data_IF_394469245220
#
_entry.id   IF_394469245220
#
_cell.length_a   1.000
_cell.length_b   1.000
_cell.length_c   1.000
_cell.angle_alpha   90.00
_cell.angle_beta   90.00
_cell.angle_gamma   90.00
#
_symmetry.space_group_name_H-M   'P 1'
#
loop_
_entity.id
_entity.type
_entity.pdbx_description
1 polymer ?
#
# COMPACT_ATOMS: atom_id res chain seq x y z
N UNK A 1 -6.52 -44.47 -55.47
CA UNK A 1 -5.58 -43.40 -54.73
C UNK A 1 -6.55 -42.29 -53.50
N UNK A 2 -6.02 -42.40 -52.35
CA UNK A 2 -6.98 -42.15 -51.59
C UNK A 2 -6.05 -40.92 -50.81
N UNK A 3 -6.79 -39.87 -50.69
CA UNK A 3 -6.41 -38.24 -49.99
C UNK A 3 -6.46 -38.43 -48.48
N UNK A 4 -5.09 -38.93 -47.59
CA UNK A 4 -5.18 -38.91 -46.45
C UNK A 4 -5.05 -37.38 -45.63
N UNK A 5 -6.74 -37.07 -44.98
CA UNK A 5 -7.13 -36.21 -44.70
C UNK A 5 -6.29 -35.68 -43.28
N UNK A 6 -5.07 -34.89 -43.39
CA UNK A 6 -4.63 -34.11 -42.39
C UNK A 6 -5.46 -33.55 -41.04
N UNK A 7 -5.56 -34.31 -40.46
CA UNK A 7 -6.55 -33.24 -39.08
C UNK A 7 -5.39 -31.83 -38.77
N UNK A 8 -5.82 -31.36 -38.96
CA UNK A 8 -5.67 -29.95 -38.38
C UNK A 8 -5.56 -29.59 -36.81
N UNK A 9 -4.64 -30.29 -35.55
CA UNK A 9 -4.71 -30.56 -34.60
C UNK A 9 -4.88 -29.05 -34.08
N UNK A 10 -5.94 -28.33 -33.38
CA UNK A 10 -6.41 -27.10 -33.53
C UNK A 10 -5.67 -26.74 -32.07
N UNK A 11 -4.27 -26.07 -32.49
CA UNK A 11 -3.20 -25.96 -30.79
C UNK A 11 -4.58 -24.45 -30.28
N UNK A 12 -5.03 -24.71 -29.45
CA UNK A 12 -5.33 -23.61 -28.97
C UNK A 12 -3.82 -22.86 -27.64
N UNK A 13 -3.95 -21.76 -27.94
CA UNK A 13 -3.37 -21.20 -26.97
C UNK A 13 -3.29 -20.73 -25.88
N UNK A 14 -3.02 -21.21 -24.98
CA UNK A 14 -3.41 -20.95 -23.60
C UNK A 14 -3.30 -19.83 -22.82
N UNK A 15 -4.08 -19.36 -23.26
CA UNK A 15 -4.34 -17.74 -23.15
C UNK A 15 -4.04 -17.32 -21.40
N UNK A 16 -4.41 -18.27 -20.39
CA UNK A 16 -4.72 -18.26 -19.57
C UNK A 16 -4.30 -18.73 -18.59
N UNK A 17 -3.05 -19.05 -18.12
CA UNK A 17 -2.48 -19.45 -16.33
C UNK A 17 -2.63 -18.86 -15.51
N UNK A 18 -3.61 -19.04 -14.15
CA UNK A 18 -4.14 -18.48 -13.47
C UNK A 18 -2.31 -17.61 -12.23
N UNK A 19 -3.25 -16.25 -12.31
CA UNK A 19 -1.95 -16.16 -11.61
C UNK A 19 -1.32 -17.05 -10.35
N UNK A 20 -2.13 -17.62 -9.41
CA UNK A 20 -1.95 -18.54 -8.80
C UNK A 20 -1.30 -19.95 -9.00
N UNK A 21 -1.93 -20.07 -10.53
CA UNK A 21 -1.13 -21.90 -10.42
C UNK A 21 0.51 -21.34 -10.90
N UNK A 22 0.55 -20.37 -11.40
CA UNK A 22 1.88 -18.91 -12.36
C UNK A 22 2.90 -18.96 -11.39
N UNK A 23 2.70 -18.55 -9.89
CA UNK A 23 3.30 -18.40 -9.34
C UNK A 23 2.63 -19.02 -7.50
N UNK A 24 3.24 -20.43 -7.46
CA UNK A 24 2.33 -21.04 -6.10
C UNK A 24 2.69 -20.58 -5.14
N UNK A 25 2.37 -19.92 -3.88
CA UNK A 25 2.56 -19.29 -3.05
C UNK A 25 3.37 -18.34 -3.03
N UNK A 26 3.59 -17.40 -3.94
CA UNK A 26 3.91 -16.35 -3.90
C UNK A 26 3.21 -14.65 -3.52
N UNK A 27 1.60 -14.90 -3.54
CA UNK A 27 1.13 -14.29 -3.39
C UNK A 27 0.72 -14.03 -1.66
N UNK A 28 1.09 -15.52 -0.53
CA UNK A 28 0.99 -15.48 0.57
C UNK A 28 1.81 -15.20 1.41
N UNK A 29 3.25 -15.34 0.81
CA UNK A 29 4.84 -14.79 1.22
C UNK A 29 4.61 -13.05 0.68
N UNK A 30 3.65 -12.60 -0.23
CA UNK A 30 3.89 -11.42 -0.23
C UNK A 30 2.80 -10.33 0.64
N UNK A 31 1.91 -11.74 0.90
CA UNK A 31 0.70 -11.23 2.58
C UNK A 31 1.66 -11.27 3.87
N UNK A 32 2.82 -11.99 4.03
CA UNK A 32 3.02 -12.24 5.12
C UNK A 32 4.25 -10.78 5.36
N UNK A 33 5.11 -10.40 4.15
CA UNK A 33 5.93 -9.28 4.26
C UNK A 33 5.16 -8.28 4.23
N UNK A 34 3.78 -7.98 4.00
CA UNK A 34 3.22 -7.24 4.18
C UNK A 34 2.71 -6.90 5.81
N UNK A 35 2.31 -7.54 6.20
CA UNK A 35 1.88 -7.98 7.89
C UNK A 35 2.98 -7.64 8.39
N UNK A 36 4.47 -7.98 8.57
CA UNK A 36 5.76 -7.82 8.80
C UNK A 36 5.72 -5.91 8.44
N UNK A 37 5.72 -5.76 7.55
CA UNK A 37 5.95 -4.26 7.51
C UNK A 37 5.01 -3.52 7.77
N UNK A 38 3.69 -3.62 8.26
CA UNK A 38 2.71 -3.01 8.47
C UNK A 38 2.75 -2.85 10.17
N UNK A 39 3.39 -3.93 10.71
CA UNK A 39 3.88 -4.51 12.31
C UNK A 39 5.14 -2.98 12.35
N UNK A 40 6.08 -3.21 11.42
CA UNK A 40 7.20 -2.44 11.36
C UNK A 40 6.39 -0.75 11.95
N UNK A 41 5.39 -0.66 10.87
CA UNK A 41 5.14 1.04 10.52
C UNK A 41 4.43 1.49 12.32
N UNK A 42 3.71 0.49 12.58
CA UNK A 42 2.71 0.61 14.04
C UNK A 42 3.79 0.83 15.15
N UNK A 43 4.89 -0.12 15.53
CA UNK A 43 5.89 -0.06 16.13
C UNK A 43 6.34 1.25 16.25
N UNK A 44 6.63 2.04 14.92
CA UNK A 44 7.52 3.32 15.03
C UNK A 44 6.68 4.82 15.52
N UNK A 45 4.75 4.57 14.90
CA UNK A 45 4.06 4.97 15.53
C UNK A 45 3.78 4.95 17.16
N UNK A 46 3.80 3.98 17.82
CA UNK A 46 3.89 3.88 18.90
C UNK A 46 4.66 4.36 19.73
N UNK A 47 6.15 4.41 19.39
CA UNK A 47 7.33 5.11 18.99
C UNK A 47 7.20 6.67 19.89
N UNK A 48 6.53 6.81 18.44
CA UNK A 48 6.12 8.67 18.26
C UNK A 48 5.15 8.92 19.26
N UNK A 49 4.29 8.11 20.20
CA UNK A 49 3.69 8.52 20.60
C UNK A 49 3.94 7.84 22.44
N UNK A 50 4.88 7.27 22.21
CA UNK A 50 5.40 7.19 23.95
C UNK A 50 6.79 8.15 24.16
N UNK A 51 6.95 8.36 23.64
CA UNK A 51 7.72 9.50 23.63
C UNK A 51 7.70 10.97 23.28
N UNK A 52 5.91 11.03 23.05
CA UNK A 52 5.09 12.69 22.77
C UNK A 52 5.59 13.56 21.70
N UNK A 53 6.35 12.83 20.44
CA UNK A 53 7.11 13.83 19.50
C UNK A 53 6.00 14.70 18.38
N UNK A 54 5.38 15.31 19.06
CA UNK A 54 5.06 16.66 18.45
C UNK A 54 5.20 16.71 16.94
N UNK A 55 6.82 16.82 16.81
CA UNK A 55 7.15 17.37 15.58
C UNK A 55 8.34 16.10 15.06
N UNK A 56 7.71 14.88 14.04
CA UNK A 56 8.49 14.42 13.54
C UNK A 56 8.55 14.30 11.68
N UNK A 57 9.82 14.49 11.29
CA UNK A 57 10.06 14.16 10.11
C UNK A 57 10.86 12.93 9.92
N UNK A 58 10.38 12.91 8.24
CA UNK A 58 10.99 11.29 7.80
C UNK A 58 12.09 11.08 7.03
N UNK A 59 13.03 12.39 7.37
CA UNK A 59 13.90 12.07 7.59
C UNK A 59 15.02 12.47 8.90
N UNK A 60 14.74 12.53 9.85
CA UNK A 60 15.28 12.46 11.29
C UNK A 60 16.22 11.16 11.51
N UNK A 61 16.80 10.92 12.26
CA UNK A 61 17.32 9.72 13.11
C UNK A 61 16.18 8.56 12.98
N UNK A 62 16.57 7.22 12.71
CA UNK A 62 15.75 5.91 13.04
C UNK A 62 15.66 5.83 14.33
N UNK A 63 15.30 5.57 14.86
CA UNK A 63 14.51 4.71 16.31
C UNK A 63 15.19 3.51 16.42
N UNK A 64 16.09 2.90 16.96
CA UNK A 64 16.46 1.62 17.28
C UNK A 64 15.42 0.51 17.84
N UNK A 65 14.82 0.28 17.30
CA UNK A 65 13.71 -0.84 17.18
C UNK A 65 13.94 -1.99 16.65
N UNK A 66 14.44 -2.97 17.53
CA UNK A 66 15.07 -4.56 17.27
C UNK A 66 14.26 -5.23 15.62
N UNK A 67 13.99 -4.63 14.50
CA UNK A 67 14.30 -5.03 13.46
C UNK A 67 14.39 -6.26 12.85
N UNK A 68 14.49 -7.35 12.16
CA UNK A 68 15.27 -8.29 11.51
C UNK A 68 15.62 -7.43 9.78
N UNK A 69 14.58 -6.94 9.42
CA UNK A 69 14.55 -5.48 8.45
C UNK A 69 15.50 -5.28 8.42
N UNK A 70 15.48 -5.12 6.59
CA UNK A 70 17.06 -3.81 6.49
C UNK A 70 16.90 -2.83 6.70
N UNK A 71 17.64 -1.84 6.64
CA UNK A 71 17.93 -0.24 7.46
C UNK A 71 16.71 0.45 5.97
N UNK A 72 16.66 0.28 4.39
CA UNK A 72 16.04 1.05 3.67
C UNK A 72 14.58 0.64 3.89
N UNK A 73 14.08 -0.32 4.24
CA UNK A 73 12.71 -1.13 4.75
C UNK A 73 12.83 -0.37 5.94
N UNK A 74 13.29 -0.26 7.29
CA UNK A 74 13.19 0.73 8.41
C UNK A 74 12.83 2.15 8.10
N UNK A 75 13.65 2.72 7.19
CA UNK A 75 13.73 3.95 6.95
C UNK A 75 12.36 4.49 5.88
N UNK A 76 11.96 3.87 5.50
CA UNK A 76 10.70 3.46 4.66
C UNK A 76 9.50 3.64 5.64
N UNK A 77 9.81 2.93 6.46
CA UNK A 77 8.26 2.87 7.51
C UNK A 77 8.52 4.04 8.15
N UNK A 78 9.44 4.44 8.41
CA UNK A 78 9.72 5.82 9.35
C UNK A 78 9.18 6.88 8.96
N UNK A 79 9.30 6.95 7.58
CA UNK A 79 8.47 8.25 6.75
C UNK A 79 7.54 7.92 6.46
N UNK A 80 7.22 6.80 6.52
CA UNK A 80 5.49 6.25 6.64
C UNK A 80 4.59 6.65 7.76
N UNK A 81 5.42 6.43 8.90
CA UNK A 81 4.65 6.77 10.41
C UNK A 81 4.89 8.39 10.62
N UNK A 82 5.79 8.90 9.71
CA UNK A 82 6.23 9.97 10.21
C UNK A 82 5.07 10.99 9.52
N UNK A 83 4.71 10.93 7.99
CA UNK A 83 3.76 11.43 7.72
C UNK A 83 1.96 11.16 8.14
N UNK A 84 2.03 9.78 8.69
CA UNK A 84 0.76 9.51 9.57
C UNK A 84 0.66 10.26 10.45
N UNK A 85 1.58 10.38 11.16
CA UNK A 85 1.60 11.54 12.51
C UNK A 85 1.57 12.88 12.03
N UNK A 86 2.15 13.25 10.60
CA UNK A 86 1.95 14.92 10.40
C UNK A 86 0.41 15.16 10.34
N UNK A 87 -0.25 13.78 9.75
CA UNK A 87 -1.14 13.90 9.11
C UNK A 87 -2.36 14.11 10.34
N UNK A 88 -2.35 13.23 11.19
CA UNK A 88 -2.85 13.23 12.48
C UNK A 88 -2.82 14.64 13.48
N UNK A 89 -1.54 14.92 13.42
CA UNK A 89 -1.70 16.17 14.18
C UNK A 89 -2.35 17.15 13.47
N UNK A 90 -2.05 17.54 12.19
CA UNK A 90 -2.74 18.55 11.68
C UNK A 90 -3.86 18.20 11.36
N UNK A 91 -4.45 17.30 11.41
CA UNK A 91 -6.16 16.89 11.30
C UNK A 91 -6.55 17.75 12.89
N UNK A 92 -6.16 17.32 13.75
CA UNK A 92 -6.37 17.33 15.50
C UNK A 92 -5.97 18.77 15.55
N UNK A 93 -5.59 19.45 14.82
CA UNK A 93 -5.01 21.12 14.67
C UNK A 93 -6.51 21.92 14.34
N UNK A 94 -7.23 21.47 13.62
CA UNK A 94 -8.59 22.32 12.82
C UNK A 94 -9.82 21.60 12.90
N UNK A 95 -10.13 20.39 13.54
CA UNK A 95 -11.92 19.89 13.52
C UNK A 95 -12.41 21.40 14.28
N UNK A 96 -12.03 22.76 13.51
CA UNK A 96 -13.18 24.23 13.44
C UNK A 96 -13.50 24.22 12.21
N UNK A 97 -12.81 23.67 11.49
CA UNK A 97 -13.37 24.19 9.90
C UNK A 97 -15.06 22.84 9.54
N UNK A 98 -15.70 23.47 9.69
CA UNK A 98 -17.39 22.80 9.36
C UNK A 98 -17.02 22.63 7.92
N UNK A 99 -17.60 21.53 7.42
CA UNK A 99 -17.58 21.42 6.15
C UNK A 99 -18.44 22.46 5.59
N UNK A 100 -16.90 23.34 4.79
CA UNK A 100 -17.57 24.03 3.82
C UNK A 100 -18.63 23.14 2.71
N UNK A 101 -19.45 23.06 2.84
CA UNK A 101 -20.39 22.73 1.42
C UNK A 101 -20.62 24.32 0.69
N UNK A 102 -19.81 24.23 -0.19
CA UNK A 102 -19.49 25.29 -0.89
C UNK A 102 -21.40 24.94 -1.92
N UNK A 103 -22.25 26.38 -1.47
CA UNK A 103 -23.25 25.73 -2.46
C UNK A 103 -23.66 26.26 -3.85
N UNK A 104 -22.50 26.54 -4.36
CA UNK A 104 -21.94 27.05 -5.54
C UNK A 104 -21.10 26.04 -6.47
N UNK A 105 -20.68 24.63 -5.94
CA UNK A 105 -20.31 23.56 -6.92
C UNK A 105 -21.49 22.98 -7.88
N UNK A 106 -21.90 23.88 -8.62
CA UNK A 106 -23.06 23.57 -9.82
C UNK A 106 -22.68 22.59 -10.63
N UNK A 107 -22.54 20.98 -10.21
CA UNK A 107 -22.68 19.96 -11.48
C UNK A 107 -22.90 21.00 -12.88
N UNK A 108 -21.98 21.14 -13.60
CA UNK A 108 -22.05 21.18 -14.93
C UNK A 108 -21.70 19.68 -15.57
N UNK A 109 -22.44 19.44 -15.90
CA UNK A 109 -22.07 18.21 -17.34
C UNK A 109 -23.99 17.29 -17.30
N UNK A 110 -24.68 17.93 -18.53
CA UNK A 110 -24.89 17.40 -19.58
C UNK A 110 -25.35 16.51 -20.01
N UNK A 111 -26.69 16.08 -20.11
CA UNK A 111 -26.51 15.10 -21.45
C UNK A 111 -25.96 13.66 -21.15
N UNK A 112 -27.55 12.65 -20.68
CA UNK A 112 -28.22 11.74 -20.99
C UNK A 112 -29.16 11.37 -20.57
#
# INVERSE_FOLDING_TARGET
MAKSKKTNKLIKSLNHIKLDLANIGKPNKLNELGDAYIFVVQSYIDYIFENDLKKVSGYDDLPEIPFELSERYKRCAWQQAAGIMKSFYANNYQNTRQCQCNPNSRFKNENL
#
